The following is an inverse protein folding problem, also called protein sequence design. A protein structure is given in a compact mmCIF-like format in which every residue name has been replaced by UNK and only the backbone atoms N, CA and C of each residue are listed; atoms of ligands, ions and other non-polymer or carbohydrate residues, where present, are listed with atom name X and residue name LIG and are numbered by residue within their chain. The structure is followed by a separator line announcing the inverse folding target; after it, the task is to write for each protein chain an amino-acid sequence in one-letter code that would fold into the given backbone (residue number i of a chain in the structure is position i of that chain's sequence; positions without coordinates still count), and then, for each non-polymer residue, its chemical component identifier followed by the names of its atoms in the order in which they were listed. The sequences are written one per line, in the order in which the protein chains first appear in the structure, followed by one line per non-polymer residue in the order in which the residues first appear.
data_IF_520959900758
#
_entry.id   IF_520959900758
#
_cell.length_a   1.000
_cell.length_b   1.000
_cell.length_c   1.000
_cell.angle_alpha   90.00
_cell.angle_beta   90.00
_cell.angle_gamma   90.00
#
_symmetry.space_group_name_H-M   'P 1'
#
loop_
_entity.id
_entity.type
_entity.pdbx_description
1 polymer ?
#
# COMPACT_ATOMS: atom_id res chain seq x y z
N UNK A 1 -20.77 -14.69 16.04
CA UNK A 1 -20.10 -13.92 15.83
C UNK A 1 -20.49 -12.89 16.80
N UNK A 2 -19.84 -12.68 18.19
CA UNK A 2 -20.14 -11.85 18.97
C UNK A 2 -19.75 -10.77 18.37
N UNK A 3 -20.41 -8.82 17.81
CA UNK A 3 -19.77 -8.15 17.61
C UNK A 3 -19.63 -7.45 19.26
N UNK A 4 -18.86 -7.45 19.10
CA UNK A 4 -18.48 -6.85 20.30
C UNK A 4 -18.27 -4.78 20.20
N UNK A 5 -19.23 -5.00 20.70
CA UNK A 5 -19.89 -3.18 21.06
C UNK A 5 -18.64 -2.65 21.31
N UNK A 6 -17.65 -2.00 20.24
CA UNK A 6 -16.47 -0.80 20.72
C UNK A 6 -16.91 -0.28 21.98
N UNK A 7 -16.43 0.40 23.02
CA UNK A 7 -16.44 1.09 23.84
C UNK A 7 -16.34 2.52 23.60
N UNK A 8 -17.07 3.21 24.26
CA UNK A 8 -17.13 4.51 24.31
C UNK A 8 -15.24 5.39 24.35
N UNK A 9 -14.91 4.80 25.20
CA UNK A 9 -13.70 5.04 25.77
C UNK A 9 -12.65 4.43 24.45
N UNK A 10 -12.61 3.25 23.91
CA UNK A 10 -12.20 2.65 22.72
C UNK A 10 -12.17 3.58 20.97
N UNK A 11 -13.38 4.22 21.20
CA UNK A 11 -13.77 4.93 20.11
C UNK A 11 -13.08 6.36 19.79
N UNK A 12 -13.44 6.67 21.61
CA UNK A 12 -12.64 8.03 21.34
C UNK A 12 -10.79 7.73 21.06
N UNK A 13 -10.66 6.88 21.79
CA UNK A 13 -8.98 6.37 21.73
C UNK A 13 -8.64 6.34 19.89
N UNK A 14 -9.41 5.74 19.25
CA UNK A 14 -9.33 5.76 17.99
C UNK A 14 -9.33 6.99 16.95
N UNK A 15 -10.20 7.53 17.28
CA UNK A 15 -10.53 9.16 16.73
C UNK A 15 -9.40 10.08 17.30
N UNK A 16 -8.96 9.70 18.22
CA UNK A 16 -7.69 10.74 18.39
C UNK A 16 -6.34 10.15 17.61
N UNK A 17 -6.55 9.01 17.65
CA UNK A 17 -5.66 8.43 16.85
C UNK A 17 -5.74 9.11 15.08
N UNK A 18 -6.55 8.93 14.82
CA UNK A 18 -6.47 8.83 13.30
C UNK A 18 -6.20 10.66 13.26
N UNK A 19 -7.12 11.48 14.29
CA UNK A 19 -6.60 12.81 14.08
C UNK A 19 -5.34 13.02 14.46
N UNK A 20 -4.43 12.38 15.33
CA UNK A 20 -3.08 12.57 15.21
C UNK A 20 -2.18 11.89 14.00
N UNK A 21 -2.41 10.96 12.95
CA UNK A 21 -2.13 10.25 11.83
C UNK A 21 -2.39 11.64 10.50
N UNK A 22 -3.49 12.05 10.96
CA UNK A 22 -4.00 13.48 10.00
C UNK A 22 -3.19 14.52 10.23
N UNK A 23 -2.97 14.47 11.60
CA UNK A 23 -1.80 16.10 11.66
C UNK A 23 -0.79 15.81 11.18
N UNK A 24 0.13 14.41 11.30
CA UNK A 24 1.55 14.39 10.87
C UNK A 24 1.61 14.27 9.61
N UNK A 25 0.38 13.52 9.05
CA UNK A 25 1.05 13.35 7.11
C UNK A 25 0.16 14.71 6.34
N UNK A 26 0.00 15.80 7.33
CA UNK A 26 -0.87 17.19 6.88
C UNK A 26 0.27 18.23 7.11
N UNK A 27 1.53 18.13 7.76
CA UNK A 27 2.37 18.88 8.70
C UNK A 27 3.50 18.23 8.24
N UNK A 28 3.72 17.37 7.87
CA UNK A 28 5.05 16.65 6.85
C UNK A 28 5.24 16.64 5.35
N UNK A 29 4.69 16.97 4.26
CA UNK A 29 4.11 16.96 2.91
C UNK A 29 2.94 18.25 2.52
N UNK A 30 3.85 19.27 2.85
CA UNK A 30 2.79 20.11 2.20
C UNK A 30 2.38 19.94 0.70
N UNK A 31 2.97 19.04 -0.48
CA UNK A 31 2.83 18.76 -1.52
C UNK A 31 1.94 17.40 -1.70
N UNK A 32 1.29 16.88 -0.45
CA UNK A 32 0.40 15.86 -0.62
C UNK A 32 -1.06 17.19 -0.65
N UNK A 33 -1.59 16.78 -1.51
CA UNK A 33 -2.81 17.30 -1.85
C UNK A 33 -3.90 16.20 -1.88
N UNK A 34 -4.08 16.08 -0.30
CA UNK A 34 -4.78 14.92 0.65
C UNK A 34 -6.21 15.43 0.02
N UNK A 35 -6.54 16.87 -0.02
CA UNK A 35 -8.07 16.90 -0.43
C UNK A 35 -8.76 16.46 -1.59
N UNK A 36 -8.33 16.60 -2.74
CA UNK A 36 -8.43 15.65 -3.68
C UNK A 36 -8.85 14.32 -3.70
N UNK A 37 -8.38 13.78 -2.64
CA UNK A 37 -8.69 11.95 -2.92
C UNK A 37 -9.44 11.87 -1.59
N UNK A 38 -9.87 13.25 -0.96
CA UNK A 38 -10.92 13.06 0.31
C UNK A 38 -12.57 13.79 -0.90
N UNK A 39 -12.36 13.93 -1.44
CA UNK A 39 -13.78 13.62 -2.59
C UNK A 39 -14.38 12.78 -3.11
N UNK A 40 -13.47 12.73 -4.14
CA UNK A 40 -14.01 11.07 -4.50
C UNK A 40 -14.29 9.31 -3.90
N UNK A 41 -13.83 9.82 -2.58
CA UNK A 41 -14.45 8.41 -1.67
C UNK A 41 -15.20 8.63 -1.28
N UNK A 42 -16.08 9.54 -1.08
CA UNK A 42 -17.17 9.62 -0.21
C UNK A 42 -18.26 11.16 -0.74
N UNK A 43 -18.23 11.55 -2.32
CA UNK A 43 -18.42 12.21 -3.29
C UNK A 43 -20.35 11.76 -2.68
N UNK A 44 -20.99 10.98 -2.07
CA UNK A 44 -22.16 10.93 -1.63
C UNK A 44 -22.44 10.61 -0.54
N UNK A 45 -21.90 10.70 0.51
CA UNK A 45 -22.31 10.34 2.06
C UNK A 45 -22.34 11.73 2.08
N UNK A 46 -23.71 11.86 3.52
CA UNK A 46 -23.75 13.25 3.81
C UNK A 46 -22.28 13.77 5.01
N UNK A 47 -22.69 14.81 4.70
CA UNK A 47 -21.17 15.53 5.71
C UNK A 47 -20.72 14.76 7.16
N UNK A 48 -21.76 14.44 7.38
CA UNK A 48 -21.91 14.28 9.25
C UNK A 48 -21.13 12.36 9.04
N UNK A 49 -20.98 11.90 7.84
CA UNK A 49 -20.92 10.52 8.14
C UNK A 49 -19.53 10.31 7.05
N UNK A 50 -19.19 11.67 6.92
CA UNK A 50 -17.71 11.66 6.20
C UNK A 50 -16.77 12.14 7.19
N UNK A 51 -15.70 10.53 7.61
CA UNK A 51 -14.38 10.71 8.49
C UNK A 51 -13.73 11.80 8.27
N UNK A 52 -13.37 11.82 6.72
CA UNK A 52 -12.24 13.19 6.17
C UNK A 52 -12.66 14.51 6.66
N UNK A 53 -14.18 14.68 6.25
CA UNK A 53 -15.05 15.81 6.79
C UNK A 53 -14.88 15.98 7.91
N UNK A 54 -14.95 15.27 8.48
CA UNK A 54 -14.86 15.05 9.87
C UNK A 54 -12.97 15.48 10.86
N UNK A 55 -12.22 14.67 10.05
CA UNK A 55 -10.43 15.04 10.49
C UNK A 55 -10.34 16.38 9.65
N UNK A 56 -10.88 16.75 8.35
CA UNK A 56 -10.53 18.16 8.23
C UNK A 56 -11.30 19.67 9.12
N UNK A 57 -12.12 19.31 9.53
CA UNK A 57 -13.00 19.93 10.96
C UNK A 57 -12.40 20.32 12.53
N UNK A 58 -11.59 19.38 12.35
CA UNK A 58 -10.89 19.15 13.35
C UNK A 58 -12.01 18.64 14.56
N UNK A 59 -11.17 19.74 15.78
CA UNK A 59 -11.86 19.22 17.30
C UNK A 59 -13.45 20.00 16.97
N UNK A 60 -14.11 20.68 15.48
CA UNK A 60 -15.59 20.94 15.91
C UNK A 60 -16.62 20.00 15.27
N UNK A 61 -15.73 18.93 15.04
CA UNK A 61 -16.80 17.60 14.41
C UNK A 61 -15.69 16.23 14.81
N UNK A 62 -14.94 16.41 15.99
CA UNK A 62 -14.67 15.11 16.46
C UNK A 62 -15.58 14.36 17.78
N UNK A 63 -16.73 14.71 17.92
CA UNK A 63 -17.61 13.57 18.18
C UNK A 63 -18.53 12.87 16.69
N UNK A 64 -17.99 13.69 15.57
CA UNK A 64 -18.95 12.71 14.24
C UNK A 64 -17.82 11.71 13.93
N UNK A 65 -16.39 12.14 14.51
CA UNK A 65 -15.46 11.17 14.21
C UNK A 65 -15.40 9.85 15.46
N UNK A 66 -15.21 9.95 16.76
CA UNK A 66 -15.86 8.89 17.44
C UNK A 66 -16.69 7.80 16.91
N UNK A 67 -18.25 8.32 16.73
CA UNK A 67 -19.06 7.71 15.95
C UNK A 67 -18.91 6.63 15.02
N UNK A 68 -17.67 7.55 14.13
CA UNK A 68 -17.62 6.74 12.83
C UNK A 68 -16.39 5.78 13.23
N UNK A 69 -15.61 6.07 14.17
CA UNK A 69 -14.36 5.17 14.43
C UNK A 69 -14.71 4.16 15.65
N UNK A 70 -16.40 4.28 16.05
CA UNK A 70 -16.66 2.81 17.16
C UNK A 70 -16.77 2.00 15.80
N UNK A 71 -17.57 1.91 14.63
CA UNK A 71 -16.97 1.14 13.61
C UNK A 71 -15.43 0.31 13.16
N UNK A 72 -15.39 -0.58 13.66
CA UNK A 72 -14.01 -1.52 13.45
C UNK A 72 -14.05 -1.41 11.83
N UNK A 73 -14.31 -1.35 10.59
CA UNK A 73 -14.52 -1.26 9.50
C UNK A 73 -14.01 0.22 8.88
N UNK A 74 -14.75 1.14 9.55
CA UNK A 74 -14.11 2.55 9.38
C UNK A 74 -13.02 2.59 9.55
N UNK A 75 -12.64 2.56 11.17
CA UNK A 75 -11.59 2.24 11.73
C UNK A 75 -10.44 2.14 10.73
N UNK A 76 -10.36 0.71 10.53
CA UNK A 76 -9.31 0.07 10.13
C UNK A 76 -8.77 0.61 8.61
N UNK A 77 -10.15 0.70 7.83
CA UNK A 77 -9.64 1.52 6.55
C UNK A 77 -9.52 2.91 6.57
N UNK A 78 -9.72 3.97 7.49
CA UNK A 78 -9.03 4.90 7.68
C UNK A 78 -7.81 4.85 8.38
N UNK A 79 -7.30 4.38 8.87
CA UNK A 79 -6.10 3.57 10.28
C UNK A 79 -4.64 3.63 9.02
N UNK A 80 -5.58 2.40 7.72
CA UNK A 80 -4.24 2.34 7.06
C UNK A 80 -4.27 3.31 5.88
N UNK A 81 -4.95 4.10 5.92
CA UNK A 81 -5.28 5.39 4.54
C UNK A 81 -4.38 6.28 5.35
N UNK A 82 -4.43 6.60 6.48
CA UNK A 82 -3.08 7.55 7.14
C UNK A 82 -1.73 7.11 7.40
N UNK A 83 -1.96 5.66 7.28
CA UNK A 83 -0.94 5.03 7.83
C UNK A 83 0.13 4.94 6.63
N UNK A 84 -0.66 4.55 5.70
CA UNK A 84 0.46 4.21 4.32
C UNK A 84 -0.34 4.86 3.17
N UNK A 85 -0.06 6.00 2.84
CA UNK A 85 -0.65 7.08 1.82
C UNK A 85 -0.22 6.48 0.53
N UNK A 86 0.62 5.98 0.38
CA UNK A 86 0.97 4.82 -1.05
C UNK A 86 0.47 4.39 -1.50
N UNK A 87 -0.70 3.60 -0.41
CA UNK A 87 -1.73 2.40 -1.02
C UNK A 87 -3.29 3.27 -1.31
N UNK A 88 -3.30 4.20 -1.82
CA UNK A 88 -4.29 4.83 -2.28
C UNK A 88 -4.59 6.67 -2.64
N UNK A 89 -3.63 7.20 -2.18
CA UNK A 89 -3.38 8.86 -3.12
C UNK A 89 -1.96 8.65 -4.00
N UNK A 90 -2.42 9.44 -5.11
CA UNK A 90 -1.93 9.76 -5.91
C UNK A 90 -2.76 9.07 -7.50
N UNK A 91 -2.92 9.62 -8.46
CA UNK A 91 -2.98 9.01 -9.65
C UNK A 91 -2.61 7.52 -10.04
N UNK A 92 -0.91 7.53 -9.99
CA UNK A 92 0.14 6.00 -9.88
C UNK A 92 -0.41 5.01 -9.38
N UNK A 93 -0.88 4.67 -7.94
CA UNK A 93 -1.57 3.85 -7.30
C UNK A 93 -2.55 3.46 -7.71
N UNK A 94 -3.70 4.10 -8.47
CA UNK A 94 -4.93 3.52 -8.38
C UNK A 94 -4.57 3.35 -10.11
N UNK A 95 -3.71 3.70 -10.86
CA UNK A 95 -3.67 3.07 -12.49
C UNK A 95 -3.04 2.07 -12.12
N UNK A 96 -1.65 1.88 -11.22
CA UNK A 96 -0.43 0.67 -11.32
C UNK A 96 -0.89 -0.30 -10.25
N UNK A 97 -2.19 -0.53 -10.01
CA UNK A 97 -2.34 -1.28 -8.53
C UNK A 97 -2.77 -2.85 -9.06
N UNK A 98 -3.13 -2.69 -10.46
CA UNK A 98 -3.38 -4.05 -11.81
C UNK A 98 -2.40 -4.75 -11.90
N UNK A 99 -1.45 -3.47 -12.32
CA UNK A 99 -0.08 -4.01 -12.89
C UNK A 99 0.47 -4.59 -11.70
N UNK A 100 0.52 -4.18 -10.51
CA UNK A 100 1.31 -4.85 -9.24
C UNK A 100 0.66 -6.49 -9.08
N UNK A 101 -0.38 -6.53 -9.34
CA UNK A 101 -1.50 -7.73 -9.51
C UNK A 101 -0.68 -8.64 -10.60
N UNK A 102 -0.59 -8.28 -11.70
CA UNK A 102 -0.04 -8.78 -13.12
C UNK A 102 1.78 -9.14 -12.27
N UNK A 103 2.68 -8.34 -11.63
CA UNK A 103 3.75 -8.78 -11.27
C UNK A 103 3.63 -9.82 -10.31
N UNK A 104 3.00 -9.70 -9.12
CA UNK A 104 2.81 -10.70 -8.20
C UNK A 104 2.74 -12.14 -8.87
N UNK A 105 2.05 -12.19 -9.80
CA UNK A 105 1.18 -13.29 -10.62
C UNK A 105 2.96 -13.92 -11.17
N UNK A 106 3.39 -13.31 -12.18
CA UNK A 106 4.58 -13.40 -12.74
C UNK A 106 6.07 -13.53 -11.61
N UNK A 107 6.37 -12.99 -10.83
CA UNK A 107 6.98 -13.93 -9.47
C UNK A 107 6.09 -14.92 -9.13
N UNK A 108 5.12 -15.53 -9.00
CA UNK A 108 4.77 -17.15 -8.30
C UNK A 108 4.79 -17.79 -9.37
N UNK A 109 5.83 -17.70 -10.76
CA UNK A 109 5.34 -18.69 -12.10
C UNK A 109 3.60 -18.49 -12.86
N UNK A 110 2.74 -18.04 -12.32
CA UNK A 110 1.56 -18.11 -12.48
C UNK A 110 1.61 -17.84 -14.07
N UNK A 111 1.96 -18.26 -15.00
CA UNK A 111 1.84 -17.30 -16.50
C UNK A 111 0.33 -17.02 -16.35
N UNK A 112 0.21 -15.74 -16.63
CA UNK A 112 -0.79 -14.97 -16.70
C UNK A 112 -1.21 -15.53 -18.82
N UNK A 113 -1.81 -16.12 -18.58
CA UNK A 113 -1.83 -16.83 -20.05
C UNK A 113 -2.50 -15.50 -20.89
N UNK A 114 -1.97 -14.80 -21.92
CA UNK A 114 -2.21 -13.53 -22.41
C UNK A 114 -2.49 -12.13 -21.21
N UNK A 115 -2.52 -11.69 -21.75
CA UNK A 115 -2.33 -10.12 -21.64
C UNK A 115 -4.16 -9.10 -21.46
N UNK A 116 -4.94 -10.05 -20.63
CA UNK A 116 -6.42 -9.89 -20.15
C UNK A 116 -6.21 -8.97 -19.07
N UNK A 117 -5.53 -8.10 -18.91
CA UNK A 117 -5.69 -6.44 -18.67
C UNK A 117 -5.76 -5.58 -20.09
N UNK A 118 -6.54 -4.46 -19.74
CA UNK A 118 -6.77 -3.58 -21.33
C UNK A 118 -5.27 -2.64 -21.52
N UNK A 119 -4.45 -3.31 -20.57
CA UNK A 119 -3.03 -1.94 -20.71
C UNK A 119 -1.57 -2.92 -20.87
N UNK A 120 -1.72 -4.27 -21.09
CA UNK A 120 -0.31 -4.73 -21.14
C UNK A 120 0.42 -4.53 -23.01
N UNK A 121 1.67 -3.88 -22.83
CA UNK A 121 2.08 -3.42 -23.86
C UNK A 121 2.19 -2.38 -24.78
N UNK A 122 0.99 -1.70 -23.88
CA UNK A 122 0.71 -0.10 -24.53
C UNK A 122 2.01 1.00 -24.29
N UNK A 123 2.72 1.73 -24.72
CA UNK A 123 3.13 2.78 -24.19
C UNK A 123 2.43 4.32 -23.66
N UNK A 124 2.17 5.08 -22.93
CA UNK A 124 1.49 6.25 -22.56
C UNK A 124 0.16 5.87 -21.64
N UNK A 125 -0.06 5.18 -21.21
CA UNK A 125 -0.82 5.02 -20.60
C UNK A 125 0.01 5.35 -18.88
N UNK A 126 -0.76 6.21 -17.78
CA UNK A 126 -0.51 6.52 -16.25
C UNK A 126 0.45 4.74 -15.45
N UNK A 127 1.39 4.92 -14.98
CA UNK A 127 1.94 3.79 -14.42
C UNK A 127 3.05 2.96 -15.72
N UNK A 128 2.64 2.87 -17.18
CA UNK A 128 2.84 2.38 -17.75
C UNK A 128 5.26 2.07 -17.80
N UNK A 129 5.74 3.25 -17.38
CA UNK A 129 7.07 3.30 -16.97
C UNK A 129 7.44 2.13 -15.63
N UNK A 130 6.48 2.49 -14.87
CA UNK A 130 7.13 1.79 -13.52
C UNK A 130 6.40 0.37 -13.58
N UNK A 131 5.46 -0.04 -14.25
CA UNK A 131 5.36 -1.59 -14.49
C UNK A 131 6.59 -2.27 -15.82
N UNK A 132 6.73 -1.21 -16.35
CA UNK A 132 7.96 -1.48 -17.48
C UNK A 132 9.22 -2.14 -17.21
N UNK A 133 10.04 -1.23 -16.27
CA UNK A 133 11.09 -1.28 -15.17
C UNK A 133 10.71 -2.18 -13.87
N UNK A 134 9.34 -2.70 -13.49
CA UNK A 134 9.22 -3.47 -12.74
C UNK A 134 9.77 -5.07 -13.19
N UNK A 135 9.05 -5.27 -14.62
CA UNK A 135 9.26 -6.62 -15.60
C UNK A 135 10.72 -6.85 -15.52
N UNK A 136 11.62 -5.67 -16.30
CA UNK A 136 12.83 -5.14 -16.22
C UNK A 136 13.39 -6.24 -15.04
N UNK A 137 13.19 -5.20 -14.41
CA UNK A 137 13.76 -5.86 -12.77
C UNK A 137 13.75 -7.07 -12.07
N UNK A 138 12.37 -7.76 -12.38
CA UNK A 138 12.18 -8.99 -11.76
C UNK A 138 12.34 -10.29 -12.77
N UNK A 139 12.71 -9.95 -13.92
CA UNK A 139 13.14 -10.67 -14.98
C UNK A 139 14.27 -12.04 -14.92
N UNK A 140 15.25 -11.10 -14.34
CA UNK A 140 16.84 -12.09 -14.26
C UNK A 140 16.80 -12.71 -12.40
N UNK A 141 15.88 -12.15 -11.85
CA UNK A 141 16.24 -13.17 -10.15
C UNK A 141 15.85 -14.53 -10.24
N UNK A 142 16.68 -15.11 -9.33
CA UNK A 142 16.46 -16.32 -9.13
C UNK A 142 14.86 -16.83 -8.28
N UNK A 143 14.98 -18.16 -8.80
CA UNK A 143 13.81 -18.45 -8.15
C UNK A 143 12.82 -18.33 -6.39
N UNK A 144 13.98 -18.50 -5.29
CA UNK A 144 13.88 -18.09 -4.35
C UNK A 144 14.01 -16.57 -4.17
N UNK A 145 14.61 -15.51 -4.75
CA UNK A 145 14.04 -14.29 -4.84
C UNK A 145 13.08 -13.53 -5.12
N UNK A 146 12.62 -14.29 -6.13
CA UNK A 146 11.19 -14.31 -6.77
C UNK A 146 10.10 -14.61 -5.50
N UNK A 147 10.13 -15.58 -5.54
CA UNK A 147 9.11 -15.91 -4.38
C UNK A 147 9.07 -15.56 -2.89
N UNK A 148 10.20 -14.71 -2.60
CA UNK A 148 10.30 -14.13 -1.65
C UNK A 148 9.72 -12.66 -1.78
N UNK A 149 9.78 -11.67 -2.94
CA UNK A 149 9.15 -10.83 -3.54
C UNK A 149 8.16 -10.49 -3.91
N UNK A 150 7.49 -11.83 -4.24
CA UNK A 150 5.94 -12.37 -4.44
C UNK A 150 5.24 -12.09 -2.94
N UNK A 151 5.73 -12.68 -1.89
CA UNK A 151 5.41 -12.60 -0.92
C UNK A 151 5.32 -10.80 -0.26
N UNK A 152 6.00 -10.34 -0.46
CA UNK A 152 6.60 -8.76 -0.02
C UNK A 152 5.48 -7.88 -0.95
N UNK A 153 5.28 -8.32 -2.34
CA UNK A 153 4.53 -7.31 -3.34
C UNK A 153 2.95 -7.61 -2.96
N UNK A 154 2.74 -9.44 -2.48
CA UNK A 154 1.09 -9.54 -2.18
C UNK A 154 0.79 -8.91 -1.48
N UNK A 155 1.55 -8.84 -0.40
CA UNK A 155 1.00 -7.57 0.80
C UNK A 155 0.41 -6.47 0.76
N UNK A 156 1.81 -6.04 -0.08
CA UNK A 156 1.73 -4.47 -1.28
C UNK A 156 0.33 -4.39 -1.60
N UNK A 157 -0.08 -5.19 -2.12
CA UNK A 157 -1.53 -5.49 -3.35
C UNK A 157 -2.11 -5.44 -2.38
N UNK A 158 -2.47 -6.24 -1.06
CA UNK A 158 -3.58 -6.56 -0.06
C UNK A 158 -3.85 -4.96 0.65
N UNK A 159 -2.86 -4.39 1.23
CA UNK A 159 -2.85 -2.82 1.49
C UNK A 159 -3.48 -1.85 0.65
N UNK A 160 -3.11 -1.87 -0.67
CA UNK A 160 -4.08 -1.61 -1.48
C UNK A 160 -5.59 -1.75 -2.33
N UNK A 161 -5.77 -2.60 -2.07
CA UNK A 161 -7.12 -3.04 -1.86
C UNK A 161 -7.64 -2.95 -1.09
N UNK A 162 -7.28 -3.01 0.17
CA UNK A 162 -7.87 -2.69 1.43
C UNK A 162 -8.51 -0.95 1.24
N UNK A 163 -7.57 -0.37 0.94
CA UNK A 163 -7.36 1.24 1.11
C UNK A 163 -8.45 1.74 -0.35
N UNK A 164 -8.64 0.90 -1.36
CA UNK A 164 -9.29 1.84 -2.45
C UNK A 164 -10.93 2.18 -2.41
N UNK A 165 -11.37 3.48 -2.77
CA UNK A 165 -12.57 4.20 -2.77
C UNK A 165 -13.71 2.99 -3.32
N UNK A 166 -14.95 3.29 -2.16
CA UNK A 166 -16.67 2.59 -2.65
C UNK A 166 -16.98 2.94 -3.74
N UNK A 167 -17.55 2.22 -5.06
CA UNK A 167 -18.57 1.16 -4.85
C UNK A 167 -17.66 -0.47 -4.59
N UNK A 168 -16.41 -0.32 -4.83
CA UNK A 168 -15.96 -1.48 -5.51
C UNK A 168 -15.75 -2.76 -4.38
N UNK A 169 -16.51 -2.46 -2.91
CA UNK A 169 -16.22 -3.46 -1.94
C UNK A 169 -17.87 -4.04 -2.02
N UNK A 170 -18.87 -4.30 -2.36
CA UNK A 170 -19.76 -4.96 -2.69
C UNK A 170 -19.37 -6.52 -3.70
N UNK A 171 -18.30 -6.58 -3.82
CA UNK A 171 -18.19 -8.09 -4.15
C UNK A 171 -17.11 -8.87 -3.20
N UNK A 172 -17.95 -9.77 -2.38
CA UNK A 172 -17.10 -10.82 -1.44
C UNK A 172 -16.88 -10.50 -0.17
N UNK A 173 -17.73 -10.58 0.49
CA UNK A 173 -17.58 -9.83 2.19
C UNK A 173 -16.93 -11.17 3.29
N UNK A 174 -17.24 -12.41 2.65
CA UNK A 174 -17.13 -13.52 3.60
C UNK A 174 -15.84 -14.25 3.33
N UNK A 175 -14.58 -13.71 2.82
CA UNK A 175 -13.40 -14.43 2.41
C UNK A 175 -12.10 -13.45 2.71
N UNK A 176 -12.23 -12.34 3.29
CA UNK A 176 -11.56 -11.06 3.51
C UNK A 176 -10.57 -11.70 4.70
N UNK A 177 -9.18 -11.53 4.72
CA UNK A 177 -8.65 -11.76 5.50
C UNK A 177 -9.23 -10.43 6.86
N UNK A 178 -8.52 -10.16 7.88
CA UNK A 178 -9.46 -9.39 9.29
C UNK A 178 -8.05 -8.43 8.67
N UNK A 179 -8.66 -7.00 8.67
CA UNK A 179 -7.43 -5.84 8.39
C UNK A 179 -6.30 -5.14 9.52
N UNK A 180 -7.38 -5.50 10.59
CA UNK A 180 -6.64 -5.84 11.61
C UNK A 180 -5.72 -6.77 12.34
N UNK A 181 -5.63 -7.85 11.63
CA UNK A 181 -5.33 -9.19 11.56
C UNK A 181 -3.77 -9.29 10.66
N UNK A 182 -3.94 -8.44 9.75
CA UNK A 182 -3.06 -8.59 8.35
C UNK A 182 -2.00 -7.75 8.90
N UNK A 183 -2.48 -6.24 9.06
CA UNK A 183 -1.91 -4.90 9.24
C UNK A 183 -1.97 -4.91 11.00
N UNK A 184 -1.78 -5.09 11.68
CA UNK A 184 -1.73 -4.89 13.36
C UNK A 184 -1.18 -2.89 13.47
N UNK A 185 -1.90 -2.32 14.03
CA UNK A 185 -1.42 -1.06 14.78
C UNK A 185 -0.06 -0.96 15.11
N UNK A 186 0.25 -1.87 15.59
CA UNK A 186 1.79 -1.70 15.77
C UNK A 186 2.99 -1.86 14.89
N UNK A 187 2.64 -2.25 13.56
CA UNK A 187 3.34 -2.50 12.49
C UNK A 187 3.61 -0.63 12.03
N UNK A 188 2.74 0.31 12.57
CA UNK A 188 2.86 1.05 11.94
C UNK A 188 4.32 2.31 12.70
N UNK A 189 4.89 2.98 11.92
CA UNK A 189 6.27 4.12 12.71
C UNK A 189 7.70 3.03 12.44
N UNK A 190 7.66 1.96 12.19
CA UNK A 190 8.85 1.10 11.87
C UNK A 190 10.03 1.64 10.87
N UNK A 191 10.85 2.18 11.34
CA UNK A 191 12.04 2.54 10.65
C UNK A 191 12.50 1.92 9.52
N UNK A 192 12.52 2.28 8.44
CA UNK A 192 13.33 1.59 6.98
C UNK A 192 14.68 1.92 7.51
N UNK A 193 15.38 0.39 7.39
CA UNK A 193 16.80 0.47 7.43
C UNK A 193 17.46 0.69 6.13
N UNK A 194 17.90 2.06 5.92
CA UNK A 194 18.52 2.43 4.83
C UNK A 194 19.54 2.20 4.65
N UNK A 195 20.91 1.98 5.76
CA UNK A 195 21.91 1.48 5.37
C UNK A 195 21.60 -0.07 5.14
N UNK A 196 21.05 -0.82 5.71
CA UNK A 196 20.73 -2.61 5.04
C UNK A 196 20.49 -2.65 3.56
N UNK A 197 19.27 -1.29 3.16
CA UNK A 197 18.73 -1.38 1.73
C UNK A 197 19.82 -0.85 0.80
N UNK A 198 20.80 0.22 1.28
CA UNK A 198 21.84 0.46 0.55
C UNK A 198 22.89 -0.82 0.35
N UNK A 199 22.92 -1.38 1.29
CA UNK A 199 24.00 -2.48 1.07
C UNK A 199 23.22 -3.63 0.59
N UNK A 200 22.07 -3.86 0.70
CA UNK A 200 21.99 -5.09 -0.76
C UNK A 200 21.36 -4.74 -2.05
N UNK A 201 21.49 -3.10 -2.42
CA UNK A 201 21.27 -2.48 -3.76
C UNK A 201 22.60 -2.66 -4.54
N UNK A 202 23.66 -2.47 -3.68
CA UNK A 202 25.01 -2.02 -3.84
C UNK A 202 25.28 -3.27 -4.29
N UNK A 203 25.19 -4.90 -3.53
CA UNK A 203 25.35 -5.79 -3.56
C UNK A 203 24.68 -6.65 -4.67
N UNK A 204 23.23 -6.48 -5.11
CA UNK A 204 22.82 -6.40 -6.52
C UNK A 204 23.04 -6.00 -7.33
N UNK A 205 23.69 -4.88 -7.48
CA UNK A 205 23.55 -3.98 -8.29
C UNK A 205 25.06 -4.26 -9.13
N UNK A 206 26.23 -5.31 -8.29
CA UNK A 206 27.36 -5.40 -8.53
C UNK A 206 27.26 -6.92 -9.47
N UNK A 207 26.22 -7.36 -9.50
CA UNK A 207 25.91 -8.96 -9.92
C UNK A 207 24.91 -8.43 -11.25
N UNK A 208 23.73 -7.69 -11.37
CA UNK A 208 22.95 -7.81 -12.66
C UNK A 208 23.04 -6.13 -13.24
N UNK A 209 23.79 -5.24 -12.99
CA UNK A 209 24.44 -4.03 -13.49
C UNK A 209 23.18 -3.22 -12.91
N UNK A 210 23.68 -1.65 -13.59
CA UNK A 210 23.74 -0.31 -12.63
C UNK A 210 21.86 -0.64 -13.45
N UNK A 211 21.91 -0.91 -15.05
CA UNK A 211 20.92 -0.74 -15.87
C UNK A 211 19.38 -1.79 -14.80
N UNK A 212 19.78 -2.31 -14.40
CA UNK A 212 18.83 -3.45 -13.30
C UNK A 212 18.45 -2.70 -12.38
N UNK A 213 19.21 -1.71 -11.51
CA UNK A 213 19.63 -0.88 -10.28
C UNK A 213 18.88 0.11 -10.56
N UNK A 214 18.62 1.01 -11.78
CA UNK A 214 17.54 1.88 -12.13
C UNK A 214 16.02 1.37 -12.13
N UNK A 215 15.82 0.07 -12.90
CA UNK A 215 14.79 -0.47 -12.95
C UNK A 215 14.15 -0.63 -11.77
N UNK A 216 14.77 -1.34 -10.72
CA UNK A 216 14.64 -1.95 -9.11
C UNK A 216 14.31 -0.65 -8.25
N UNK A 217 14.87 0.19 -8.66
CA UNK A 217 14.78 1.70 -7.84
C UNK A 217 13.39 2.23 -8.49
N UNK A 218 13.32 2.36 -9.52
CA UNK A 218 11.87 2.72 -10.50
C UNK A 218 10.55 2.18 -9.47
N UNK A 219 10.54 0.67 -9.69
CA UNK A 219 9.79 -0.40 -8.86
C UNK A 219 9.84 -0.19 -7.08
N UNK A 220 10.61 -0.28 -6.38
CA UNK A 220 10.74 0.03 -5.34
C UNK A 220 10.08 2.31 -4.65
N UNK A 221 9.96 2.85 -5.40
CA UNK A 221 9.62 4.25 -5.24
C UNK A 221 8.23 4.93 -5.05
N UNK A 222 7.44 3.57 -5.91
CA UNK A 222 6.07 3.50 -5.46
C UNK A 222 5.59 2.51 -4.79
N UNK A 223 6.23 2.25 -3.97
CA UNK A 223 6.23 1.16 -2.66
C UNK A 223 5.82 1.49 -1.31
N UNK A 224 4.58 1.61 -0.72
CA UNK A 224 4.93 1.87 0.64
C UNK A 224 5.86 1.06 1.56
N UNK A 225 6.85 1.70 2.56
CA UNK A 225 7.64 1.76 3.15
C UNK A 225 7.35 0.57 3.80
N UNK A 226 6.43 -0.13 4.48
CA UNK A 226 5.94 -0.96 5.18
C UNK A 226 6.03 -2.40 4.27
N UNK A 227 6.73 -2.33 3.04
CA UNK A 227 7.00 -3.20 2.31
C UNK A 227 8.31 -3.62 1.76
N UNK A 228 9.29 -2.49 2.01
CA UNK A 228 10.57 -2.61 2.31
C UNK A 228 11.57 -3.11 2.94
N UNK A 229 11.22 -3.94 4.03
CA UNK A 229 12.03 -4.87 4.53
C UNK A 229 12.29 -6.16 4.33
N UNK A 230 10.42 -6.42 3.15
CA UNK A 230 10.56 -7.77 2.75
C UNK A 230 10.83 -7.93 1.73
N UNK A 231 11.04 -6.67 0.89
CA UNK A 231 12.14 -6.22 -0.15
C UNK A 231 13.48 -6.21 0.08
N UNK A 232 14.06 -5.68 1.15
CA UNK A 232 15.59 -6.07 1.36
C UNK A 232 15.93 -7.71 1.66
N UNK A 233 15.01 -8.21 2.02
CA UNK A 233 15.30 -9.63 2.30
C UNK A 233 15.05 -10.45 1.27
N UNK A 234 14.66 -9.98 0.20
CA UNK A 234 14.41 -10.76 -1.45
C UNK A 234 15.65 -10.36 -1.82
N UNK A 235 16.45 -9.04 -1.82
CA UNK A 235 17.77 -8.74 -2.57
C UNK A 235 18.96 -9.31 -1.94
N UNK A 236 18.95 -9.75 -0.81
CA UNK A 236 19.99 -10.52 0.61
C UNK A 236 19.75 -12.22 -0.03
N UNK A 237 18.51 -12.80 -0.62
CA UNK A 237 18.43 -14.00 -1.05
C UNK A 237 18.84 -13.80 -2.41
N UNK A 238 18.88 -12.86 -3.01
CA UNK A 238 19.42 -12.76 -4.34
C UNK A 238 20.93 -12.36 -4.25
N UNK A 239 21.35 -11.85 -4.05
CA UNK A 239 23.01 -11.90 -3.85
C UNK A 239 23.16 -13.34 -3.30
N UNK A 240 22.88 -13.87 -2.12
CA UNK A 240 23.09 -15.40 -1.90
C UNK A 240 23.07 -16.31 -3.01
N UNK A 241 22.21 -16.33 -3.78
CA UNK A 241 22.09 -17.67 -4.72
C UNK A 241 22.60 -17.11 -5.81
N UNK A 242 23.19 -15.47 -6.02
CA UNK A 242 24.11 -15.93 -7.29
C UNK A 242 25.39 -15.50 -7.15
N UNK A 243 25.99 -15.62 -6.10
CA UNK A 243 26.94 -15.59 -5.89
C UNK A 243 27.53 -17.00 -5.90
N UNK A 244 26.86 -18.41 -5.60
CA UNK A 244 27.29 -19.88 -5.80
C UNK A 244 27.57 -19.84 -7.41
#
# INVERSE_FOLDING_TARGET
MISTETTAAEASRRAELLTARYAALTEGDPNVDYHWHREASEEQLPGADSVPAALGAGRARFGDLVRLAADDRTFQLWRLRLEHPLWWIGGPVVDTTAFLAEIVGDLAGESSGSGSGPHSGVTGFPGAHWFASSKEAIAPLTQPTRAKLAEALGRELLGRKFCRPFPALLVDVDERPNAAEVFPEAEFGVAVDGERLARALDAATAIHGTQWAEAFLTMLGELDLVTWDSVIEALFIEVQQSAR
#
